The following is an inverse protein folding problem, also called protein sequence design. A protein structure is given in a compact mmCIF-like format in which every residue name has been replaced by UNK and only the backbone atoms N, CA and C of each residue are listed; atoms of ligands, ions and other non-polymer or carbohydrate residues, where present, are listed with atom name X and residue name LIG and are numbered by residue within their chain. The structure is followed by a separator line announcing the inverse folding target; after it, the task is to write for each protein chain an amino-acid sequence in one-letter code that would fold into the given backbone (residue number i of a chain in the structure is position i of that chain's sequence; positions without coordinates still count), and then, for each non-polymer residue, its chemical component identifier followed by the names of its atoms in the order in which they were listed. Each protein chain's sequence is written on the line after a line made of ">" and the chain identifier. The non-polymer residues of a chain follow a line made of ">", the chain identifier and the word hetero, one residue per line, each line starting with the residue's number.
data_IF_952472794872
#
_entry.id   IF_952472794872
#
_cell.length_a   1.000
_cell.length_b   1.000
_cell.length_c   1.000
_cell.angle_alpha   90.00
_cell.angle_beta   90.00
_cell.angle_gamma   90.00
#
_symmetry.space_group_name_H-M   'P 1'
#
loop_
_entity.id
_entity.type
_entity.pdbx_description
1 polymer ?
#
# COMPACT_ATOMS: atom_id res chain seq x y z
N UNK A 1 5.56 -6.89 -3.67
CA UNK A 1 5.66 -7.86 -4.79
C UNK A 1 7.29 -9.17 -4.23
N UNK A 2 6.92 -9.98 -4.23
CA UNK A 2 7.93 -10.62 -3.59
C UNK A 2 9.39 -10.86 -3.95
N UNK A 3 10.21 -10.43 -3.65
CA UNK A 3 12.04 -10.04 -3.98
C UNK A 3 12.51 -11.45 -3.30
N UNK A 4 12.72 -12.51 -4.53
CA UNK A 4 13.29 -13.53 -4.05
C UNK A 4 14.92 -13.88 -4.16
N UNK A 5 15.88 -13.42 -2.87
CA UNK A 5 17.16 -13.27 -3.03
C UNK A 5 17.76 -14.92 -2.85
N UNK A 6 18.79 -15.48 -4.01
CA UNK A 6 19.39 -16.69 -4.32
C UNK A 6 19.77 -16.87 -3.00
N UNK A 7 19.16 -17.59 -2.07
CA UNK A 7 20.47 -18.43 -1.00
C UNK A 7 21.20 -19.32 -2.08
N UNK A 8 22.28 -19.19 -2.04
CA UNK A 8 23.50 -19.97 -3.01
C UNK A 8 23.26 -21.59 -1.87
N UNK A 9 23.07 -22.44 -2.91
CA UNK A 9 22.64 -24.01 -2.57
C UNK A 9 23.91 -24.08 -2.08
N UNK A 10 24.70 -24.27 -0.75
CA UNK A 10 25.66 -25.37 -0.41
C UNK A 10 24.57 -27.01 -0.01
N UNK A 11 25.56 -28.15 -0.28
CA UNK A 11 24.47 -29.13 -1.09
C UNK A 11 23.96 -30.10 0.06
N UNK A 12 23.39 -29.48 1.38
CA UNK A 12 22.19 -29.89 2.12
C UNK A 12 21.07 -29.42 2.23
N UNK A 13 21.12 -28.01 1.73
CA UNK A 13 19.93 -26.85 2.23
C UNK A 13 19.10 -26.62 1.05
N UNK A 14 17.99 -26.98 0.59
CA UNK A 14 17.28 -26.82 -0.74
C UNK A 14 16.22 -25.39 0.32
N UNK A 15 16.50 -24.64 0.76
CA UNK A 15 16.12 -23.68 1.44
C UNK A 15 15.87 -21.96 0.82
N UNK A 16 15.01 -21.05 0.43
CA UNK A 16 14.92 -19.82 0.00
C UNK A 16 13.90 -18.97 0.74
N UNK A 17 14.52 -17.81 0.81
CA UNK A 17 14.00 -16.81 1.47
C UNK A 17 13.22 -15.48 0.41
N UNK A 18 12.25 -14.86 0.39
CA UNK A 18 12.28 -13.91 -0.30
C UNK A 18 10.92 -12.45 0.37
N UNK A 19 11.26 -11.39 -0.06
CA UNK A 19 10.31 -10.01 0.69
C UNK A 19 9.63 -9.52 -0.05
N UNK A 20 8.41 -9.10 0.33
CA UNK A 20 7.90 -7.78 0.11
C UNK A 20 7.97 -6.54 0.68
N UNK A 21 7.85 -5.77 0.61
CA UNK A 21 7.61 -4.22 1.92
C UNK A 21 6.72 -4.71 2.91
N UNK A 22 6.42 -4.44 3.75
CA UNK A 22 5.80 -4.82 5.08
C UNK A 22 4.61 -3.44 4.85
N UNK A 23 5.50 -2.07 5.03
CA UNK A 23 4.53 -1.01 5.29
C UNK A 23 4.56 -0.63 7.07
N UNK A 24 5.76 -0.95 7.77
CA UNK A 24 5.56 -1.16 8.94
C UNK A 24 6.09 0.58 9.73
N UNK A 25 5.83 0.95 10.60
CA UNK A 25 5.73 2.19 10.71
C UNK A 25 7.63 2.37 11.53
N UNK A 26 9.02 2.55 10.94
CA UNK A 26 9.79 2.89 11.34
C UNK A 26 10.63 4.29 11.71
N UNK A 27 9.16 5.01 11.05
CA UNK A 27 9.85 6.99 11.12
C UNK A 27 8.42 7.64 11.99
N UNK A 28 9.34 8.59 12.71
CA UNK A 28 8.15 9.28 13.66
C UNK A 28 8.58 10.76 13.18
N UNK A 29 7.69 11.11 13.53
CA UNK A 29 7.77 13.26 13.47
C UNK A 29 7.64 13.53 14.96
N UNK A 30 8.81 14.26 15.37
CA UNK A 30 8.82 15.14 16.65
C UNK A 30 8.55 16.60 16.12
N UNK A 31 7.53 17.39 16.98
CA UNK A 31 7.34 18.16 17.02
C UNK A 31 8.52 19.25 18.19
N UNK A 32 9.50 19.78 17.62
CA UNK A 32 10.73 20.03 18.42
C UNK A 32 10.01 21.77 18.88
N UNK A 33 9.83 21.81 20.17
CA UNK A 33 9.33 23.23 20.63
C UNK A 33 10.43 24.02 20.24
N UNK A 34 10.46 25.05 19.68
CA UNK A 34 11.75 25.96 19.41
C UNK A 34 11.58 26.66 20.88
N UNK A 35 12.78 27.64 21.02
CA UNK A 35 13.56 28.44 22.11
C UNK A 35 14.28 29.28 22.09
N UNK A 36 14.97 30.45 22.70
CA UNK A 36 15.79 31.47 22.50
C UNK A 36 16.38 31.07 23.81
N UNK A 37 18.25 31.00 23.98
CA UNK A 37 18.74 30.59 25.08
C UNK A 37 19.13 31.85 25.97
N UNK A 38 18.72 33.08 25.38
CA UNK A 38 18.59 34.21 25.80
C UNK A 38 17.57 34.82 26.65
N UNK A 39 16.17 33.67 25.76
CA UNK A 39 14.97 34.33 26.59
C UNK A 39 14.16 34.87 25.84
N UNK A 40 14.81 35.65 24.79
CA UNK A 40 13.99 35.95 24.12
C UNK A 40 12.55 35.45 22.90
N UNK A 41 11.93 36.22 22.86
CA UNK A 41 10.48 35.57 22.08
C UNK A 41 11.04 34.56 20.89
N UNK A 42 10.84 33.17 20.85
CA UNK A 42 10.92 32.25 19.44
C UNK A 42 10.10 32.24 18.62
N UNK A 43 10.56 31.80 17.57
CA UNK A 43 10.28 31.98 16.43
C UNK A 43 10.06 31.05 15.15
N UNK A 44 9.73 31.01 14.43
CA UNK A 44 10.15 29.49 13.38
C UNK A 44 11.12 29.68 12.45
N UNK A 45 12.05 30.64 12.91
CA UNK A 45 13.84 30.92 12.22
C UNK A 45 14.73 30.60 13.82
N UNK A 46 14.33 30.20 14.78
CA UNK A 46 15.09 29.67 15.83
C UNK A 46 15.86 28.71 15.39
N UNK A 47 16.76 28.52 16.25
CA UNK A 47 18.11 27.70 16.02
C UNK A 47 17.87 27.15 17.08
N UNK A 48 17.29 27.09 18.54
CA UNK A 48 17.41 26.18 19.71
C UNK A 48 16.20 25.40 19.81
N UNK A 49 16.00 24.80 20.75
CA UNK A 49 14.62 23.46 20.65
C UNK A 49 14.97 23.01 22.35
N UNK A 50 13.42 23.17 23.02
CA UNK A 50 13.54 22.37 24.18
C UNK A 50 13.13 20.74 24.44
N UNK A 51 14.33 20.82 24.93
CA UNK A 51 14.47 18.65 25.18
C UNK A 51 15.19 18.59 26.91
N UNK A 52 14.00 17.80 27.57
CA UNK A 52 13.84 17.69 28.74
C UNK A 52 14.36 18.81 29.52
N UNK A 53 13.84 20.09 29.16
CA UNK A 53 13.51 21.70 30.31
C UNK A 53 14.95 21.91 30.16
N UNK A 54 15.65 21.85 28.96
CA UNK A 54 16.81 22.34 28.30
C UNK A 54 16.83 23.38 27.07
N UNK A 55 17.51 24.35 26.74
CA UNK A 55 17.18 24.76 25.00
C UNK A 55 18.04 24.25 24.79
N UNK A 56 18.25 23.85 23.94
CA UNK A 56 19.58 23.08 23.24
C UNK A 56 19.52 23.58 21.40
N UNK A 57 20.93 23.59 21.30
CA UNK A 57 21.13 24.13 19.77
C UNK A 57 20.75 22.71 18.77
N UNK A 58 19.88 23.26 17.94
CA UNK A 58 20.30 22.40 16.66
C UNK A 58 21.36 22.21 15.62
N UNK A 59 21.90 20.89 15.80
CA UNK A 59 23.30 20.75 15.13
C UNK A 59 23.12 21.07 13.70
N UNK A 60 24.19 21.88 13.13
CA UNK A 60 24.19 21.84 11.56
C UNK A 60 25.21 20.70 10.97
N UNK A 61 24.27 19.90 10.44
CA UNK A 61 24.64 19.00 9.57
C UNK A 61 25.32 19.43 8.02
N UNK A 62 26.43 18.51 7.58
CA UNK A 62 27.10 19.23 6.36
C UNK A 62 26.85 17.36 5.68
N UNK A 63 26.20 17.54 4.61
CA UNK A 63 25.94 16.80 3.96
C UNK A 63 27.20 16.05 2.73
N UNK A 64 27.51 16.84 2.37
CA UNK A 64 28.70 17.71 1.41
C UNK A 64 28.04 18.20 0.09
N UNK A 65 28.22 18.12 -0.85
CA UNK A 65 27.85 18.19 -2.04
C UNK A 65 26.83 17.71 -2.85
N UNK A 66 26.54 18.29 -3.31
CA UNK A 66 24.99 17.45 -4.29
C UNK A 66 25.12 18.28 -5.83
N UNK A 67 25.39 18.11 -7.12
CA UNK A 67 25.83 18.68 -8.09
C UNK A 67 26.93 20.44 -7.98
N UNK A 68 27.49 20.47 -7.09
CA UNK A 68 28.38 21.30 -6.45
C UNK A 68 27.96 22.26 -5.69
N UNK A 69 26.73 21.85 -5.19
CA UNK A 69 25.54 23.09 -3.90
C UNK A 69 26.27 22.19 -2.88
N UNK A 70 26.47 23.06 -1.39
CA UNK A 70 26.05 22.71 -0.35
C UNK A 70 25.03 21.88 -0.08
N UNK A 71 24.97 20.79 0.41
CA UNK A 71 23.88 20.51 1.61
C UNK A 71 24.20 20.46 2.87
N UNK A 72 23.47 21.31 3.40
CA UNK A 72 23.63 21.42 4.93
C UNK A 72 21.97 22.02 5.22
N UNK A 73 21.34 21.03 6.67
CA UNK A 73 20.18 21.33 7.08
C UNK A 73 20.66 20.90 8.82
N UNK A 74 19.74 21.33 9.37
CA UNK A 74 19.63 21.53 10.78
C UNK A 74 18.88 19.80 11.03
N UNK A 75 19.64 19.20 12.58
CA UNK A 75 19.37 18.17 13.26
C UNK A 75 19.17 18.45 14.78
N UNK A 76 17.91 17.73 15.01
CA UNK A 76 17.54 17.59 16.52
C UNK A 76 18.35 16.34 16.74
N UNK A 77 17.65 15.90 18.48
CA UNK A 77 17.87 14.90 18.59
C UNK A 77 17.15 14.00 18.09
N UNK A 78 16.46 13.84 17.50
CA UNK A 78 15.51 12.82 16.87
C UNK A 78 15.94 13.29 15.60
N UNK A 79 16.78 13.70 14.73
CA UNK A 79 16.93 13.21 13.65
C UNK A 79 16.76 15.04 13.11
N UNK A 80 16.71 14.62 11.32
CA UNK A 80 16.90 16.32 10.18
C UNK A 80 15.41 16.60 10.61
N UNK A 81 15.47 17.85 10.74
CA UNK A 81 14.45 19.14 10.80
C UNK A 81 14.30 19.39 9.04
N UNK A 82 12.75 18.91 8.53
CA UNK A 82 12.31 19.05 7.47
C UNK A 82 11.14 19.87 7.26
N UNK A 83 10.96 20.76 8.59
CA UNK A 83 9.79 21.78 8.49
C UNK A 83 9.85 22.33 10.07
N UNK A 84 8.94 23.68 9.73
CA UNK A 84 8.39 24.52 10.80
C UNK A 84 7.05 24.48 10.94
N UNK A 85 6.39 24.94 12.34
CA UNK A 85 5.30 25.03 11.70
C UNK A 85 4.98 25.49 12.90
N UNK A 86 3.63 25.95 13.87
CA UNK A 86 3.01 26.50 14.78
C UNK A 86 1.96 25.43 15.24
N UNK A 87 2.15 25.80 16.84
CA UNK A 87 1.39 24.98 17.56
C UNK A 87 0.69 25.94 18.77
N UNK A 88 -0.87 26.22 18.83
CA UNK A 88 -1.22 27.04 19.01
C UNK A 88 -0.55 28.73 19.43
N UNK A 89 0.23 28.26 18.29
CA UNK A 89 0.84 29.81 17.67
C UNK A 89 2.07 29.97 18.13
N UNK A 90 2.93 28.98 19.12
CA UNK A 90 4.01 28.76 19.49
C UNK A 90 4.97 28.23 18.66
N UNK A 91 6.11 28.48 18.09
CA UNK A 91 6.88 27.72 16.88
C UNK A 91 7.39 26.45 17.25
N UNK A 92 7.36 25.66 16.15
CA UNK A 92 7.93 24.32 16.34
C UNK A 92 8.82 23.70 15.42
N UNK A 93 9.82 22.97 15.32
CA UNK A 93 10.20 22.45 14.61
C UNK A 93 9.90 21.04 14.51
N UNK A 94 10.02 20.51 12.91
CA UNK A 94 8.83 19.33 12.82
C UNK A 94 10.70 18.43 12.32
N UNK A 95 11.08 17.30 13.27
CA UNK A 95 12.18 16.28 13.23
C UNK A 95 12.01 15.32 12.33
N UNK A 96 12.40 14.54 12.01
CA UNK A 96 11.91 12.25 11.51
C UNK A 96 13.11 11.89 11.94
N UNK A 97 12.55 10.80 12.93
CA UNK A 97 13.41 9.95 13.86
C UNK A 97 13.15 8.78 12.86
N UNK A 98 14.16 8.14 12.63
CA UNK A 98 14.38 6.91 11.68
C UNK A 98 14.54 5.78 12.64
N UNK A 99 14.29 4.84 12.84
CA UNK A 99 14.66 3.72 13.70
C UNK A 99 16.24 3.03 13.09
N UNK A 100 16.22 3.29 11.98
CA UNK A 100 17.67 2.13 10.98
C UNK A 100 18.15 3.42 10.77
N UNK A 101 18.45 4.52 11.32
CA UNK A 101 19.33 5.87 10.83
C UNK A 101 20.98 5.39 10.87
N UNK A 102 21.98 5.32 10.50
CA UNK A 102 23.23 4.86 10.90
C UNK A 102 23.19 3.75 10.71
N UNK A 103 22.28 2.56 10.42
CA UNK A 103 22.13 1.03 10.44
C UNK A 103 22.13 0.41 9.61
N UNK A 104 21.65 0.90 8.62
CA UNK A 104 21.54 0.60 6.94
C UNK A 104 22.42 -0.60 6.57
N UNK A 105 24.06 -0.64 7.18
CA UNK A 105 24.99 -1.69 6.58
C UNK A 105 24.38 -3.11 7.84
N UNK A 106 23.83 -3.03 8.89
CA UNK A 106 23.97 -3.81 9.44
C UNK A 106 22.59 -5.04 9.15
N UNK A 107 21.37 -4.40 8.46
CA UNK A 107 20.98 -5.92 7.45
C UNK A 107 21.27 -6.89 6.50
N UNK A 108 22.79 -6.64 6.14
CA UNK A 108 23.22 -7.41 5.56
C UNK A 108 23.90 -8.80 6.22
N UNK A 109 23.72 -8.44 7.88
CA UNK A 109 23.74 -10.02 8.60
C UNK A 109 22.53 -10.93 8.09
N UNK A 110 21.59 -10.26 8.45
CA UNK A 110 20.18 -11.30 8.34
C UNK A 110 20.39 -12.32 6.74
N UNK A 111 20.77 -11.29 5.60
CA UNK A 111 20.90 -11.90 4.31
C UNK A 111 22.02 -12.35 4.25
N UNK A 112 22.90 -12.39 5.00
CA UNK A 112 24.29 -13.21 5.16
C UNK A 112 23.35 -14.35 5.89
N UNK A 113 23.13 -14.71 6.69
CA UNK A 113 23.05 -16.17 7.71
C UNK A 113 21.72 -16.57 6.56
N UNK A 114 20.60 -15.80 6.20
CA UNK A 114 19.90 -17.19 5.17
C UNK A 114 20.82 -17.10 3.67
N UNK A 115 21.60 -16.61 3.28
CA UNK A 115 22.48 -17.00 2.21
C UNK A 115 23.45 -18.56 2.81
N UNK A 116 23.70 -18.04 3.76
CA UNK A 116 24.86 -19.78 4.19
C UNK A 116 23.80 -20.35 4.34
N UNK A 117 23.10 -20.62 4.60
CA UNK A 117 22.22 -21.62 5.51
C UNK A 117 21.99 -21.90 6.79
N UNK A 118 21.97 -20.44 7.60
CA UNK A 118 21.77 -20.85 8.83
C UNK A 118 20.43 -20.62 9.45
N UNK A 119 19.52 -20.06 7.87
CA UNK A 119 17.52 -20.20 8.77
C UNK A 119 17.29 -21.46 8.30
N UNK A 120 18.24 -22.46 8.50
CA UNK A 120 17.39 -23.89 7.86
C UNK A 120 16.16 -24.54 8.71
N UNK A 121 15.44 -23.82 9.73
CA UNK A 121 14.27 -23.69 10.27
C UNK A 121 13.63 -22.81 10.56
N UNK A 122 12.24 -22.94 10.87
CA UNK A 122 11.60 -21.23 11.27
C UNK A 122 11.67 -20.97 12.53
N UNK A 123 12.51 -21.28 13.46
CA UNK A 123 12.92 -20.49 14.18
C UNK A 123 14.48 -19.67 13.97
N UNK A 124 15.43 -20.22 13.18
CA UNK A 124 16.33 -20.01 12.51
C UNK A 124 15.88 -18.90 11.38
N UNK A 125 15.73 -19.05 10.98
CA UNK A 125 14.96 -17.55 10.18
C UNK A 125 14.02 -16.74 10.41
N UNK A 126 13.46 -16.78 11.20
CA UNK A 126 13.13 -16.17 12.09
C UNK A 126 14.00 -15.06 13.37
N UNK A 127 15.41 -15.74 13.61
CA UNK A 127 16.58 -14.80 14.18
C UNK A 127 16.34 -14.42 13.43
N UNK A 128 17.03 -14.89 12.08
CA UNK A 128 17.80 -14.11 10.84
C UNK A 128 17.06 -13.11 10.57
N UNK A 129 15.89 -13.09 10.15
CA UNK A 129 15.11 -11.95 9.33
C UNK A 129 14.81 -10.69 10.43
N UNK A 130 15.01 -11.26 12.25
CA UNK A 130 15.01 -10.15 13.08
C UNK A 130 16.11 -9.30 12.97
N UNK A 131 17.11 -9.38 12.38
CA UNK A 131 18.44 -9.38 12.03
C UNK A 131 18.43 -7.78 10.95
N UNK A 132 17.01 -8.10 10.15
CA UNK A 132 16.79 -7.24 8.83
C UNK A 132 15.48 -5.94 9.69
N UNK A 133 16.54 -4.80 9.88
CA UNK A 133 15.80 -3.71 10.65
C UNK A 133 15.13 -2.99 9.73
N UNK A 134 15.17 -2.78 8.70
CA UNK A 134 13.85 -2.57 7.12
C UNK A 134 12.62 -3.58 7.21
N UNK A 135 11.50 -2.99 6.32
CA UNK A 135 10.45 -3.23 7.05
C UNK A 135 9.83 -4.33 5.99
N UNK A 136 9.98 -5.89 5.85
CA UNK A 136 9.66 -6.43 5.26
C UNK A 136 9.48 -8.14 5.57
N UNK A 137 8.18 -8.30 4.57
CA UNK A 137 7.23 -9.69 4.88
C UNK A 137 7.91 -10.42 4.39
N UNK A 138 8.25 -11.43 5.15
CA UNK A 138 9.55 -12.55 4.62
C UNK A 138 8.68 -13.64 4.83
N UNK A 139 9.16 -14.66 3.28
CA UNK A 139 8.37 -15.91 2.89
C UNK A 139 9.66 -16.85 3.25
N UNK A 140 9.55 -17.79 3.66
CA UNK A 140 10.54 -18.51 3.97
C UNK A 140 10.09 -20.51 2.77
N UNK A 141 10.66 -21.35 2.60
CA UNK A 141 10.23 -22.60 2.23
C UNK A 141 11.68 -23.33 2.27
N UNK A 142 11.23 -24.19 2.44
CA UNK A 142 11.79 -26.17 2.87
C UNK A 142 11.41 -26.99 2.32
N UNK A 143 11.83 -28.36 1.74
CA UNK A 143 10.96 -29.41 2.00
C UNK A 143 9.64 -29.74 2.87
N UNK A 144 10.08 -28.90 4.35
CA UNK A 144 9.50 -29.64 6.11
C UNK A 144 8.46 -28.48 5.94
N UNK A 145 8.79 -27.41 6.11
CA UNK A 145 8.00 -26.10 6.57
C UNK A 145 8.07 -25.18 5.39
N UNK A 146 6.74 -24.34 5.11
CA UNK A 146 6.77 -22.67 4.88
C UNK A 146 6.74 -21.98 6.24
N UNK A 147 7.32 -20.92 6.47
CA UNK A 147 7.39 -20.12 7.38
C UNK A 147 7.46 -18.79 6.95
N UNK A 148 6.81 -17.34 8.02
CA UNK A 148 6.81 -15.79 7.86
C UNK A 148 6.97 -15.27 8.53
N UNK A 149 7.75 -14.40 8.09
CA UNK A 149 8.24 -13.55 9.27
C UNK A 149 8.04 -12.10 8.52
N UNK A 150 7.56 -10.97 9.92
CA UNK A 150 7.55 -9.50 9.13
C UNK A 150 8.72 -8.77 9.82
N UNK A 151 9.94 -8.39 9.06
CA UNK A 151 10.93 -7.66 9.69
C UNK A 151 10.59 -6.16 10.37
N UNK A 152 11.52 -5.55 11.19
CA UNK A 152 11.61 -4.40 10.99
C UNK A 152 12.48 -3.60 12.25
N UNK A 153 13.07 -2.79 12.76
CA UNK A 153 13.28 -2.42 13.68
C UNK A 153 12.37 -1.29 14.03
N UNK A 154 11.51 -1.97 14.98
CA UNK A 154 10.19 -1.04 15.25
C UNK A 154 10.00 -1.00 16.68
N UNK A 155 9.97 0.41 16.90
CA UNK A 155 9.78 1.19 18.20
C UNK A 155 9.28 0.83 18.82
N UNK A 156 8.75 0.66 20.71
CA UNK A 156 7.83 0.89 21.49
C UNK A 156 7.71 2.07 21.72
N UNK A 157 6.82 2.82 21.15
CA UNK A 157 6.35 4.14 21.27
C UNK A 157 5.80 4.31 22.86
N UNK A 158 5.83 5.65 23.55
CA UNK A 158 5.35 6.16 24.35
C UNK A 158 3.73 6.04 24.57
N UNK A 159 3.13 5.51 25.68
CA UNK A 159 1.31 5.57 25.72
C UNK A 159 0.90 6.75 25.78
N UNK A 160 0.07 7.40 25.01
CA UNK A 160 -0.92 8.30 24.90
C UNK A 160 -1.10 9.34 24.21
N UNK A 161 -0.14 9.68 22.89
CA UNK A 161 -0.08 9.88 21.53
C UNK A 161 -0.29 9.41 20.36
N UNK A 162 -1.50 9.87 20.06
CA UNK A 162 -1.88 8.88 18.75
C UNK A 162 -0.63 9.37 17.01
N UNK A 163 -0.48 7.82 17.16
CA UNK A 163 0.70 7.37 16.27
C UNK A 163 0.74 8.50 14.54
N UNK A 164 -0.39 8.28 14.67
CA UNK A 164 -0.30 9.21 13.15
C UNK A 164 -0.38 10.64 12.78
N UNK A 165 0.15 11.19 14.08
CA UNK A 165 0.46 12.89 14.35
C UNK A 165 1.59 12.82 15.12
N UNK A 166 2.46 14.33 14.55
CA UNK A 166 3.64 14.51 15.21
C UNK A 166 3.54 14.05 16.96
N UNK A 167 4.76 13.83 17.59
CA UNK A 167 5.14 13.30 18.10
C UNK A 167 5.64 14.91 18.79
N UNK A 168 5.54 15.01 20.42
CA UNK A 168 6.21 16.22 21.43
C UNK A 168 7.60 15.59 21.69
N UNK A 169 8.31 16.14 20.81
CA UNK A 169 10.03 16.41 20.91
C UNK A 169 10.59 16.95 22.04
N UNK A 170 10.15 17.11 23.80
CA UNK A 170 10.02 17.73 24.99
C UNK A 170 10.84 16.72 25.82
N UNK A 171 11.37 15.34 25.28
CA UNK A 171 11.96 14.13 25.97
C UNK A 171 10.92 13.12 26.99
N UNK A 172 9.51 13.84 26.15
CA UNK A 172 8.33 12.77 27.58
C UNK A 172 8.04 11.60 27.18
N UNK A 173 8.10 11.75 25.47
CA UNK A 173 7.32 10.95 24.56
C UNK A 173 8.25 10.07 23.85
N UNK A 174 9.93 9.93 24.35
CA UNK A 174 10.76 9.51 23.71
C UNK A 174 10.22 7.73 23.37
N UNK A 175 10.94 6.70 22.57
CA UNK A 175 10.99 5.54 22.25
C UNK A 175 11.28 4.79 23.35
N UNK A 176 10.99 3.40 23.76
CA UNK A 176 11.08 3.28 25.05
C UNK A 176 11.52 1.83 24.75
N UNK A 177 12.05 1.67 23.47
CA UNK A 177 12.49 0.29 22.93
C UNK A 177 12.10 -0.14 22.11
N UNK A 178 12.54 -1.51 21.62
CA UNK A 178 12.00 -2.03 20.13
C UNK A 178 11.34 -3.00 20.25
N UNK A 179 10.37 -3.72 19.94
CA UNK A 179 10.10 -4.60 19.86
C UNK A 179 11.38 -6.07 19.41
N UNK A 180 10.58 -6.93 20.64
CA UNK A 180 11.16 -8.25 20.33
C UNK A 180 10.62 -9.31 19.49
N UNK A 181 11.81 -10.11 18.81
CA UNK A 181 11.41 -11.08 17.47
C UNK A 181 10.06 -12.08 18.12
N UNK A 182 9.72 -12.12 18.89
CA UNK A 182 8.05 -12.67 19.41
C UNK A 182 7.02 -12.23 18.80
N UNK A 183 7.18 -10.54 19.77
CA UNK A 183 6.31 -9.69 19.38
C UNK A 183 5.70 -9.02 17.51
N UNK A 184 6.85 -9.66 16.97
CA UNK A 184 6.70 -9.51 14.92
C UNK A 184 5.89 -10.81 14.90
N UNK A 185 5.17 -10.25 13.84
CA UNK A 185 3.93 -11.28 13.18
C UNK A 185 5.09 -12.13 12.33
N UNK A 186 4.38 -13.73 13.09
CA UNK A 186 5.55 -15.13 12.41
C UNK A 186 4.54 -16.43 12.55
N UNK A 187 4.79 -16.96 11.36
CA UNK A 187 3.52 -18.32 11.52
C UNK A 187 4.92 -19.28 11.31
N UNK A 188 4.46 -20.21 11.32
CA UNK A 188 4.41 -21.95 10.54
C UNK A 188 3.51 -21.96 9.79
N UNK A 189 3.40 -22.03 8.48
CA UNK A 189 2.28 -22.22 7.69
C UNK A 189 1.46 -20.97 7.35
N UNK A 190 0.68 -20.84 6.73
CA UNK A 190 -0.66 -19.98 6.94
C UNK A 190 -2.37 -21.00 6.31
N UNK A 191 -3.29 -20.21 6.63
CA UNK A 191 -4.52 -20.67 6.41
C UNK A 191 -4.96 -21.62 5.18
N UNK A 192 -5.16 -22.68 4.75
CA UNK A 192 -5.36 -23.75 3.77
C UNK A 192 -3.81 -24.26 3.24
N UNK A 193 -3.00 -23.96 4.13
CA UNK A 193 -1.63 -23.81 3.67
C UNK A 193 -0.40 -22.99 2.56
N UNK A 194 -1.19 -21.55 2.77
CA UNK A 194 -0.84 -20.71 1.32
C UNK A 194 -0.28 -19.48 2.67
N UNK A 195 0.58 -19.05 2.24
CA UNK A 195 1.61 -17.80 2.90
C UNK A 195 1.69 -16.79 1.64
N UNK A 196 0.26 -15.63 1.38
CA UNK A 196 0.00 -14.95 0.61
C UNK A 196 0.23 -13.49 0.64
N UNK A 197 1.10 -12.96 0.17
CA UNK A 197 1.33 -11.42 0.55
C UNK A 197 1.90 -10.68 -0.80
N UNK A 198 0.98 -9.38 -1.19
CA UNK A 198 0.76 -8.32 -1.64
C UNK A 198 1.02 -7.16 -1.15
N UNK A 199 1.58 -7.00 -0.33
CA UNK A 199 2.37 -5.79 0.45
C UNK A 199 1.01 -5.37 1.42
N UNK A 200 0.06 -6.67 1.42
CA UNK A 200 -1.08 -6.12 2.59
C UNK A 200 -0.35 -6.59 3.94
N UNK A 201 -1.27 -6.29 4.86
CA UNK A 201 -0.89 -6.36 6.12
C UNK A 201 -0.71 -7.52 6.91
N UNK A 202 0.86 -7.53 7.70
CA UNK A 202 1.50 -8.47 8.08
C UNK A 202 0.20 -9.34 8.82
N UNK A 203 -0.12 -9.20 10.01
CA UNK A 203 -1.31 -9.58 11.01
C UNK A 203 -2.46 -8.60 11.21
N UNK A 204 -3.36 -9.26 11.96
CA UNK A 204 -4.79 -8.64 12.18
C UNK A 204 -4.65 -7.39 13.03
N UNK A 205 -4.46 -6.01 12.88
CA UNK A 205 -4.24 -5.25 14.31
C UNK A 205 -2.86 -5.03 14.70
N UNK A 206 -2.08 -5.09 13.61
CA UNK A 206 -0.18 -5.11 13.41
C UNK A 206 -0.17 -3.59 12.77
N UNK A 207 0.94 -3.02 13.74
CA UNK A 207 1.28 -1.65 13.23
C UNK A 207 1.73 -1.34 11.89
N UNK A 208 1.36 -0.52 11.41
CA UNK A 208 1.65 -0.09 10.00
C UNK A 208 2.17 1.32 9.97
N UNK A 209 2.80 2.22 8.86
CA UNK A 209 2.74 3.54 8.32
C UNK A 209 1.45 3.99 8.65
N UNK A 210 1.57 5.46 8.63
CA UNK A 210 0.68 6.48 8.74
C UNK A 210 0.04 6.58 7.45
N UNK A 211 0.97 6.48 6.27
CA UNK A 211 0.82 6.59 5.31
C UNK A 211 -0.13 5.02 4.39
N UNK A 212 -0.15 3.94 5.18
CA UNK A 212 -0.45 2.49 4.50
C UNK A 212 -1.89 2.09 5.71
N UNK A 213 -2.56 2.81 5.28
CA UNK A 213 -4.09 2.53 6.11
C UNK A 213 -4.48 1.42 5.93
N UNK A 214 -4.42 0.03 5.44
CA UNK A 214 -4.28 -1.31 5.41
C UNK A 214 -6.02 -1.13 5.04
N UNK A 215 -6.77 -0.79 4.14
CA UNK A 215 -8.47 -0.84 4.16
C UNK A 215 -9.00 -2.13 3.88
N UNK A 216 -10.13 -2.41 3.72
CA UNK A 216 -11.23 -3.72 3.53
C UNK A 216 -10.76 -4.26 1.79
N UNK A 217 -10.16 -3.57 0.75
CA UNK A 217 -10.06 -4.02 -0.18
C UNK A 217 -8.06 -4.09 -0.02
N UNK A 218 -7.95 -5.40 -0.70
CA UNK A 218 -6.39 -5.64 -0.68
C UNK A 218 -6.12 -6.41 -2.26
N UNK A 219 -5.62 -5.94 -3.24
CA UNK A 219 -4.73 -6.63 -4.38
C UNK A 219 -4.46 -8.30 -3.92
N UNK A 220 -4.25 -8.21 -2.53
CA UNK A 220 -3.99 -9.78 -2.90
C UNK A 220 -5.26 -10.95 -2.80
N UNK A 221 -6.13 -9.81 -2.77
CA UNK A 221 -7.67 -11.05 -3.03
C UNK A 221 -7.68 -11.97 -4.43
N UNK A 222 -7.17 -10.83 -5.47
CA UNK A 222 -6.53 -11.45 -6.76
C UNK A 222 -5.86 -12.82 -6.72
N UNK A 223 -5.06 -12.68 -5.25
CA UNK A 223 -4.59 -14.43 -5.56
C UNK A 223 -5.60 -15.76 -5.20
N UNK A 224 -6.95 -15.82 -5.78
CA UNK A 224 -7.88 -16.48 -5.28
C UNK A 224 -7.60 -18.04 -6.46
N UNK A 225 -9.38 -18.46 -6.13
CA UNK A 225 -9.09 -20.38 -6.89
C UNK A 225 -8.35 -21.06 -7.32
N UNK A 226 -7.35 -20.84 -5.76
CA UNK A 226 -6.45 -21.84 -5.52
C UNK A 226 -6.95 -23.63 -5.51
N UNK A 227 -6.76 -24.63 -5.80
CA UNK A 227 -7.03 -25.57 -5.80
C UNK A 227 -6.76 -26.08 -4.14
N UNK A 228 -7.29 -27.22 -3.90
CA UNK A 228 -6.95 -27.70 -2.47
C UNK A 228 -5.29 -28.47 -2.85
N UNK A 229 -5.15 -28.93 -3.80
CA UNK A 229 -3.42 -29.16 -3.66
C UNK A 229 -2.78 -28.45 -5.09
N UNK A 230 -2.36 -27.14 -5.09
CA UNK A 230 -1.92 -26.72 -5.51
C UNK A 230 -0.28 -27.15 -6.65
N UNK A 231 -0.45 -27.43 -8.26
CA UNK A 231 0.40 -27.57 -9.08
C UNK A 231 1.50 -26.41 -9.38
N UNK A 232 2.83 -26.54 -9.78
CA UNK A 232 3.68 -25.36 -10.29
C UNK A 232 2.74 -24.70 -11.17
N UNK A 233 1.91 -25.42 -12.02
CA UNK A 233 1.16 -24.63 -13.01
C UNK A 233 0.10 -23.63 -12.47
N UNK A 234 -0.61 -24.11 -11.24
CA UNK A 234 -1.55 -23.35 -10.86
C UNK A 234 -0.98 -22.31 -10.10
N UNK A 235 -0.06 -22.38 -9.34
CA UNK A 235 0.68 -21.03 -9.04
C UNK A 235 1.04 -19.89 -10.52
N UNK A 236 1.69 -20.69 -11.19
CA UNK A 236 1.90 -20.03 -12.41
C UNK A 236 0.32 -19.07 -12.88
N UNK A 237 -0.23 -19.83 -13.15
CA UNK A 237 -1.34 -19.43 -13.99
C UNK A 237 -2.39 -18.38 -12.74
N UNK A 238 -2.19 -18.50 -11.89
CA UNK A 238 -2.97 -17.40 -10.75
C UNK A 238 -2.43 -16.05 -11.00
N UNK A 239 -0.73 -16.68 -11.04
CA UNK A 239 -0.02 -14.96 -10.62
C UNK A 239 -0.23 -14.45 -12.20
N UNK A 240 -0.72 -15.32 -13.66
CA UNK A 240 -0.62 -14.65 -14.58
C UNK A 240 -1.89 -13.32 -14.72
N UNK A 241 -2.81 -14.43 -14.35
CA UNK A 241 -4.28 -14.45 -14.14
C UNK A 241 -4.43 -12.88 -13.56
N UNK A 242 -3.82 -12.91 -12.21
CA UNK A 242 -4.10 -11.81 -11.27
C UNK A 242 -3.04 -10.71 -11.91
N UNK A 243 -1.96 -10.59 -12.47
CA UNK A 243 -1.16 -9.64 -13.17
C UNK A 243 -1.82 -8.92 -14.15
N UNK A 244 -2.88 -9.51 -14.57
CA UNK A 244 -3.87 -9.18 -15.83
C UNK A 244 -4.86 -8.87 -15.36
N UNK A 245 -5.52 -9.07 -14.07
CA UNK A 245 -6.98 -8.47 -13.60
C UNK A 245 -6.90 -6.79 -13.50
N UNK A 246 -8.08 -6.15 -13.41
CA UNK A 246 -8.34 -5.08 -12.70
C UNK A 246 -7.98 -4.94 -11.54
N UNK A 247 -7.49 -4.32 -10.30
CA UNK A 247 -7.27 -4.22 -8.87
C UNK A 247 -8.52 -4.01 -8.62
N UNK A 248 -9.40 -2.94 -9.13
CA UNK A 248 -10.34 -2.28 -8.55
C UNK A 248 -12.11 -3.22 -8.44
N UNK A 249 -11.25 -4.73 -9.02
CA UNK A 249 -12.83 -5.29 -9.48
C UNK A 249 -13.28 -6.19 -8.42
N UNK A 250 -12.43 -6.26 -7.14
CA UNK A 250 -13.08 -6.84 -5.91
C UNK A 250 -14.16 -5.71 -5.41
N UNK A 251 -13.99 -4.55 -5.66
CA UNK A 251 -14.88 -3.46 -4.97
C UNK A 251 -15.97 -3.64 -5.69
N UNK A 252 -16.41 -3.37 -7.14
CA UNK A 252 -16.98 -3.18 -8.20
C UNK A 252 -18.50 -4.27 -7.98
N UNK A 253 -18.38 -5.33 -7.05
CA UNK A 253 -19.78 -6.06 -6.80
C UNK A 253 -20.66 -5.12 -5.45
N UNK A 254 -19.85 -4.35 -5.20
CA UNK A 254 -20.65 -3.32 -4.46
C UNK A 254 -21.58 -2.07 -4.92
N UNK A 255 -20.42 -1.20 -5.41
CA UNK A 255 -21.09 -0.52 -6.29
C UNK A 255 -22.48 -1.28 -6.99
N UNK A 256 -22.13 -1.91 -8.14
CA UNK A 256 -22.75 -2.78 -8.54
C UNK A 256 -24.39 -3.40 -7.71
N UNK A 257 -24.55 -3.77 -6.86
CA UNK A 257 -25.49 -3.84 -6.37
C UNK A 257 -25.86 -3.20 -5.57
N UNK A 258 -25.39 -1.33 -5.38
CA UNK A 258 -25.88 -0.31 -4.71
C UNK A 258 -26.52 0.33 -5.90
N UNK A 259 -26.39 0.27 -6.94
CA UNK A 259 -26.77 0.85 -8.39
C UNK A 259 -28.13 0.25 -8.88
N UNK A 260 -27.87 -1.14 -8.89
CA UNK A 260 -29.39 -2.28 -8.90
C UNK A 260 -30.46 -2.05 -8.00
N UNK A 261 -30.53 -1.48 -6.70
CA UNK A 261 -30.84 -1.29 -5.95
C UNK A 261 -32.45 -0.45 -6.41
N UNK A 262 -32.23 -0.01 -7.73
CA UNK A 262 -33.45 1.08 -7.53
C UNK A 262 -33.10 0.89 -9.47
N UNK A 263 -33.75 1.77 -9.71
CA UNK A 263 -33.87 1.69 -11.65
C UNK A 263 -32.35 2.34 -12.18
N UNK A 264 -31.80 2.17 -13.41
CA UNK A 264 -31.14 3.05 -14.22
C UNK A 264 -31.67 4.51 -14.81
N UNK A 265 -30.67 5.51 -14.95
CA UNK A 265 -31.62 6.56 -15.66
C UNK A 265 -31.90 6.19 -17.04
N UNK A 266 -30.62 5.88 -17.65
CA UNK A 266 -30.93 5.00 -19.14
C UNK A 266 -30.90 3.76 -19.38
N UNK A 267 -31.04 3.44 -20.68
CA UNK A 267 -31.39 1.94 -21.14
C UNK A 267 -29.46 1.90 -21.45
N UNK A 268 -28.83 2.74 -22.02
CA UNK A 268 -27.06 3.28 -21.94
C UNK A 268 -26.77 2.99 -20.49
N UNK A 269 -27.04 3.14 -19.75
CA UNK A 269 -26.08 3.10 -18.42
C UNK A 269 -26.27 2.35 -17.70
N UNK A 270 -27.51 1.70 -18.07
CA UNK A 270 -28.02 -0.01 -17.59
C UNK A 270 -27.16 -0.96 -18.05
N UNK A 271 -26.44 -0.19 -19.62
CA UNK A 271 -25.35 -1.66 -20.34
C UNK A 271 -24.62 -1.12 -19.94
N UNK A 272 -23.84 -0.27 -19.37
CA UNK A 272 -22.43 0.18 -18.96
C UNK A 272 -22.46 -0.70 -17.39
N UNK A 273 -23.65 -0.49 -16.88
CA UNK A 273 -22.91 -1.11 -15.91
C UNK A 273 -22.95 -2.87 -16.07
N UNK A 274 -24.00 -3.37 -16.57
CA UNK A 274 -23.91 -4.23 -17.15
C UNK A 274 -22.77 -5.20 -17.99
N UNK A 275 -22.01 -4.30 -18.83
CA UNK A 275 -20.60 -4.49 -19.05
C UNK A 275 -19.80 -4.69 -18.44
N UNK A 276 -19.72 -3.74 -17.03
CA UNK A 276 -18.59 -4.22 -16.04
C UNK A 276 -19.14 -4.99 -15.13
N UNK A 277 -20.19 -5.58 -14.72
CA UNK A 277 -20.97 -6.70 -14.08
C UNK A 277 -20.27 -7.95 -14.97
N UNK A 278 -20.30 -7.91 -15.94
CA UNK A 278 -19.95 -9.46 -16.78
C UNK A 278 -18.93 -9.56 -17.19
N UNK A 279 -17.98 -8.64 -16.80
CA UNK A 279 -15.94 -8.12 -17.27
C UNK A 279 -16.02 -8.53 -15.93
N UNK A 280 -16.21 -8.27 -15.16
CA UNK A 280 -15.32 -8.23 -13.65
C UNK A 280 -16.05 -10.04 -13.10
N UNK A 281 -17.10 -10.36 -13.73
CA UNK A 281 -17.47 -11.72 -13.44
C UNK A 281 -16.53 -12.68 -14.15
N UNK A 282 -15.58 -12.37 -15.33
CA UNK A 282 -14.75 -12.85 -15.61
C UNK A 282 -13.52 -12.46 -15.50
N UNK A 283 -13.14 -12.26 -14.06
CA UNK A 283 -11.91 -11.57 -13.35
C UNK A 283 -11.02 -10.74 -14.08
N UNK A 284 -12.24 -9.81 -14.75
CA UNK A 284 -11.83 -8.13 -15.25
C UNK A 284 -10.45 -7.99 -16.09
N UNK A 285 -10.09 -9.04 -16.96
CA UNK A 285 -8.81 -8.80 -17.63
C UNK A 285 -8.67 -7.76 -18.33
N UNK A 286 -7.57 -6.92 -18.37
CA UNK A 286 -7.25 -5.98 -19.04
C UNK A 286 -5.91 -6.61 -20.33
N UNK A 287 -6.53 -7.19 -21.31
CA UNK A 287 -5.85 -7.88 -22.26
C UNK A 287 -6.22 -6.70 -24.07
N UNK A 288 -4.77 -7.13 -24.76
CA UNK A 288 -4.52 -6.85 -25.91
C UNK A 288 -4.14 -8.26 -26.58
N UNK A 289 -4.82 -9.18 -26.36
CA UNK A 289 -4.31 -10.57 -26.81
C UNK A 289 -4.00 -10.93 -28.14
N UNK A 290 -4.67 -10.13 -29.23
CA UNK A 290 -4.32 -10.31 -30.32
C UNK A 290 -3.14 -9.32 -30.83
N UNK A 291 -2.58 -8.30 -30.20
CA UNK A 291 -1.76 -7.39 -30.56
C UNK A 291 -1.81 -6.37 -31.09
N UNK A 292 -2.59 -6.32 -31.45
CA UNK A 292 -3.64 -4.91 -32.31
C UNK A 292 -3.13 -3.72 -31.73
N UNK A 293 -2.40 -3.67 -30.29
CA UNK A 293 -2.55 -2.43 -29.37
C UNK A 293 -3.73 -1.97 -28.62
N UNK A 294 -5.07 -2.21 -28.83
CA UNK A 294 -5.88 -2.04 -28.00
C UNK A 294 -6.67 -2.98 -27.19
N UNK A 295 -7.14 -2.52 -25.70
CA UNK A 295 -7.86 -3.25 -25.40
C UNK A 295 -9.32 -4.40 -26.07
N UNK A 296 -9.09 -5.70 -25.94
CA UNK A 296 -9.62 -6.54 -26.33
C UNK A 296 -11.35 -6.60 -26.32
N UNK A 297 -11.75 -5.61 -24.90
CA UNK A 297 -13.09 -5.61 -24.52
C UNK A 297 -12.79 -4.50 -24.03
N UNK A 298 -14.42 -3.83 -23.46
CA UNK A 298 -14.54 -2.41 -23.44
C UNK A 298 -14.19 -1.80 -21.55
N UNK A 299 -14.40 -2.84 -20.97
CA UNK A 299 -14.60 -3.14 -19.51
C UNK A 299 -13.35 -1.99 -19.23
N UNK A 300 -11.87 -2.29 -19.43
CA UNK A 300 -10.95 -1.74 -19.12
C UNK A 300 -11.32 0.09 -19.01
N UNK A 301 -11.70 0.23 -20.76
CA UNK A 301 -12.06 1.51 -20.93
C UNK A 301 -12.97 2.37 -19.94
N UNK A 302 -13.88 1.69 -19.69
CA UNK A 302 -15.01 2.25 -18.60
C UNK A 302 -14.95 1.96 -17.19
N UNK A 303 -14.39 1.30 -17.00
CA UNK A 303 -13.78 1.33 -15.63
C UNK A 303 -12.57 2.36 -15.54
N UNK A 304 -11.68 2.91 -16.31
CA UNK A 304 -10.67 3.89 -16.30
C UNK A 304 -11.22 4.99 -16.10
N UNK A 305 -12.41 5.28 -17.05
CA UNK A 305 -13.09 6.20 -17.15
C UNK A 305 -13.87 6.71 -15.49
N UNK A 306 -14.55 5.72 -15.28
CA UNK A 306 -15.69 5.71 -14.64
C UNK A 306 -15.13 5.75 -12.49
N UNK A 307 -14.12 5.13 -12.56
CA UNK A 307 -13.62 4.80 -11.33
C UNK A 307 -13.52 5.93 -10.53
N UNK A 308 -12.69 6.65 -10.38
CA UNK A 308 -12.27 7.70 -9.81
C UNK A 308 -13.73 8.84 -9.90
N UNK A 309 -14.23 9.29 -10.72
CA UNK A 309 -15.50 9.93 -10.11
C UNK A 309 -16.40 9.36 -9.92
N UNK A 310 -16.58 7.98 -9.44
CA UNK A 310 -16.96 7.36 -8.43
C UNK A 310 -16.67 7.39 -7.40
N UNK A 311 -15.60 7.78 -7.08
CA UNK A 311 -14.88 7.29 -5.78
C UNK A 311 -15.17 8.76 -4.62
N UNK A 312 -14.61 10.24 -5.89
CA UNK A 312 -14.97 11.43 -5.56
C UNK A 312 -16.45 11.26 -5.47
N UNK A 313 -17.19 10.95 -5.75
CA UNK A 313 -18.97 11.22 -5.44
C UNK A 313 -19.43 10.64 -4.40
N UNK A 314 -18.94 9.57 -4.13
CA UNK A 314 -19.17 8.47 -2.76
C UNK A 314 -18.54 9.36 -1.60
N UNK A 315 -17.56 9.99 -1.81
CA UNK A 315 -16.93 11.20 -0.46
C UNK A 315 -17.31 12.61 -0.58
N UNK A 316 -17.61 13.33 -2.01
CA UNK A 316 -18.26 14.43 -2.05
C UNK A 316 -19.07 14.96 -0.38
N UNK A 317 -20.40 14.16 -0.65
CA UNK A 317 -21.91 14.56 0.14
C UNK A 317 -21.34 15.48 2.21
N UNK A 318 -20.07 14.81 1.99
CA UNK A 318 -19.74 14.71 3.59
C UNK A 318 -18.11 15.65 3.58
N UNK A 319 -17.23 15.92 2.77
CA UNK A 319 -15.95 16.35 2.78
C UNK A 319 -16.08 17.23 1.65
N UNK A 320 -17.10 17.68 0.75
CA UNK A 320 -17.31 18.82 0.04
C UNK A 320 -16.17 19.17 -0.62
N UNK A 321 -15.64 20.49 -0.50
CA UNK A 321 -14.34 20.67 -1.12
C UNK A 321 -13.10 20.29 -0.84
N UNK A 322 -12.94 19.53 0.62
CA UNK A 322 -11.69 18.72 0.63
C UNK A 322 -12.04 17.11 0.32
N UNK A 323 -12.83 16.85 -0.89
CA UNK A 323 -12.54 15.78 -1.88
C UNK A 323 -10.70 16.10 -2.41
N UNK A 324 -11.04 16.96 -2.98
CA UNK A 324 -9.70 17.23 -3.73
C UNK A 324 -8.22 16.90 -2.66
N UNK A 325 -8.00 17.43 -1.69
CA UNK A 325 -7.13 17.24 -0.51
C UNK A 325 -7.11 16.08 0.02
N UNK A 326 -8.22 15.08 0.18
CA UNK A 326 -8.16 13.72 0.31
C UNK A 326 -7.76 12.73 -0.90
N UNK A 327 -7.88 12.94 -1.81
CA UNK A 327 -7.60 12.18 -3.15
C UNK A 327 -5.47 12.83 -2.98
N UNK A 328 -5.45 14.02 -2.71
CA UNK A 328 -3.53 14.32 -3.51
C UNK A 328 -3.20 13.44 -1.68
N UNK A 329 -4.11 13.32 -0.65
CA UNK A 329 -3.35 12.69 0.33
C UNK A 329 -3.29 10.97 0.71
N UNK A 330 -4.58 10.77 -0.41
CA UNK A 330 -4.87 8.80 -0.16
C UNK A 330 -5.07 8.52 -1.45
N UNK A 331 -5.32 9.30 -2.30
CA UNK A 331 -5.21 8.71 -3.61
C UNK A 331 -6.53 7.70 -3.92
N UNK A 332 -7.77 8.48 -4.25
CA UNK A 332 -9.09 8.16 -4.68
C UNK A 332 -9.09 7.02 -5.67
N UNK A 333 -8.43 7.37 -6.68
CA UNK A 333 -7.90 6.46 -8.03
C UNK A 333 -7.39 4.83 -7.62
N UNK A 334 -6.99 4.89 -6.44
CA UNK A 334 -5.98 3.92 -5.89
C UNK A 334 -6.85 2.98 -4.57
N UNK A 335 -6.11 1.67 -3.79
CA UNK A 335 -6.28 0.90 -3.00
C UNK A 335 -7.11 1.44 -1.87
N UNK A 336 -6.58 2.78 -1.60
CA UNK A 336 -7.16 3.54 -0.35
C UNK A 336 -8.64 4.12 -0.90
N UNK A 337 -8.51 4.92 -2.13
CA UNK A 337 -10.18 5.11 -2.59
C UNK A 337 -11.00 3.41 -2.41
N UNK A 338 -10.34 2.44 -3.09
CA UNK A 338 -11.26 0.66 -3.13
C UNK A 338 -12.10 0.91 -1.72
N UNK A 339 -11.05 0.71 -0.93
CA UNK A 339 -11.25 0.70 0.59
C UNK A 339 -12.46 1.47 1.05
N UNK A 340 -12.76 3.29 0.66
CA UNK A 340 -13.21 4.10 1.37
C UNK A 340 -14.41 3.97 0.87
N UNK A 341 -14.93 3.19 -0.80
CA UNK A 341 -16.00 3.16 -1.44
C UNK A 341 -16.56 1.80 -0.53
N UNK A 342 -15.54 0.71 -0.73
CA UNK A 342 -16.41 -0.57 0.03
C UNK A 342 -16.75 -0.39 1.62
N UNK A 343 -16.19 0.22 1.89
CA UNK A 343 -16.70 0.93 3.27
C UNK A 343 -18.15 1.07 3.98
N UNK A 344 -17.49 2.40 2.95
CA UNK A 344 -19.01 3.33 2.81
C UNK A 344 -19.97 2.41 2.52
N UNK A 345 -20.40 1.96 1.06
CA UNK A 345 -21.31 1.53 1.12
C UNK A 345 -21.51 0.53 1.47
N UNK A 346 -20.76 -0.81 1.63
CA UNK A 346 -21.26 -1.83 2.72
C UNK A 346 -22.08 -1.44 3.89
N UNK A 347 -21.23 -0.30 4.84
CA UNK A 347 -22.27 0.33 5.83
C UNK A 347 -23.82 0.84 5.24
N UNK A 348 -23.61 1.23 3.81
CA UNK A 348 -24.78 2.20 3.77
C UNK A 348 -26.28 0.91 3.22
N UNK A 349 -25.47 -0.24 2.51
CA UNK A 349 -26.80 -1.17 2.40
C UNK A 349 -26.60 -2.36 3.35
N UNK A 350 -26.48 -1.67 4.58
CA UNK A 350 -26.41 -2.70 6.24
C UNK A 350 -25.70 -4.14 6.72
N UNK A 351 -24.86 -4.15 5.33
CA UNK A 351 -23.50 -5.30 5.55
C UNK A 351 -23.08 -5.29 6.90
N UNK A 352 -22.38 -5.89 7.30
CA UNK A 352 -21.75 -5.93 8.67
C UNK A 352 -20.00 -5.35 8.35
N UNK A 353 -19.65 -4.54 8.72
CA UNK A 353 -17.93 -3.62 8.10
C UNK A 353 -17.47 -3.87 9.83
N UNK A 354 -15.99 -4.44 9.49
CA UNK A 354 -15.44 -4.59 10.28
C UNK A 354 -15.01 -2.87 10.79
N UNK A 355 -14.54 -2.31 11.26
CA UNK A 355 -14.09 -0.84 11.39
C UNK A 355 -15.04 0.07 10.77
N UNK A 356 -16.17 0.07 10.57
CA UNK A 356 -16.78 1.22 9.99
C UNK A 356 -16.63 2.20 10.29
N UNK A 357 -16.74 3.56 9.41
CA UNK A 357 -16.54 4.62 9.06
C UNK A 357 -17.26 5.39 10.43
N UNK A 358 -16.73 6.60 11.16
CA UNK A 358 -17.58 7.41 12.00
C UNK A 358 -18.74 8.12 11.21
N UNK A 359 -18.47 8.35 9.95
CA UNK A 359 -19.50 9.01 9.00
C UNK A 359 -19.79 7.80 8.07
N UNK A 360 -21.07 8.54 7.62
CA UNK A 360 -21.72 7.91 5.86
C UNK A 360 -21.25 8.69 4.67
N UNK A 361 -20.55 8.50 4.34
CA UNK A 361 -20.09 9.99 3.16
C UNK A 361 -21.23 9.92 2.04
N UNK A 362 -21.19 8.62 1.16
CA UNK A 362 -22.30 8.50 0.42
C UNK A 362 -23.75 8.89 0.26
N UNK A 363 -24.11 10.03 -0.46
CA UNK A 363 -25.66 10.91 -0.49
C UNK A 363 -25.31 11.18 1.48
N UNK A 364 -24.75 11.34 1.96
CA UNK A 364 -24.55 11.55 3.51
C UNK A 364 -25.75 10.13 3.88
N UNK A 365 -25.51 9.51 4.23
CA UNK A 365 -26.00 8.15 4.51
C UNK A 365 -27.03 8.04 3.72
N UNK A 366 -27.57 8.14 3.21
CA UNK A 366 -28.97 7.85 1.90
C UNK A 366 -28.81 7.23 1.11
N UNK A 367 -29.44 6.07 0.92
CA UNK A 367 -29.30 4.93 0.32
C UNK A 367 -29.80 5.48 -1.36
N UNK A 368 -30.96 6.09 -1.32
CA UNK A 368 -31.46 6.50 -2.40
C UNK A 368 -30.75 8.07 -3.11
N UNK A 369 -30.46 8.48 -2.13
CA UNK A 369 -29.50 9.75 -2.46
C UNK A 369 -27.98 9.46 -3.35
N UNK A 370 -27.14 8.63 -2.28
CA UNK A 370 -26.32 7.85 -3.22
C UNK A 370 -25.93 6.97 -4.44
N UNK A 371 -27.28 6.46 -4.75
CA UNK A 371 -27.72 5.65 -5.88
C UNK A 371 -28.06 6.53 -7.25
N UNK A 372 -28.66 7.82 -6.50
CA UNK A 372 -29.15 8.31 -7.89
C UNK A 372 -27.75 9.21 -7.83
N UNK A 373 -27.01 9.94 -7.16
CA UNK A 373 -25.52 10.77 -7.44
C UNK A 373 -24.70 9.60 -7.96
N UNK A 374 -24.61 8.64 -8.03
CA UNK A 374 -23.63 7.28 -8.58
C UNK A 374 -24.26 7.07 -9.90
N UNK A 375 -25.27 6.87 -9.90
CA UNK A 375 -26.17 6.73 -11.20
C UNK A 375 -25.82 7.83 -12.43
N UNK A 376 -25.95 9.37 -11.96
CA UNK A 376 -25.37 10.36 -12.47
C UNK A 376 -24.22 10.82 -12.81
N UNK A 377 -23.33 10.19 -12.14
CA UNK A 377 -22.03 10.09 -12.64
C UNK A 377 -21.43 8.89 -13.61
N UNK A 378 -22.26 7.80 -13.58
CA UNK A 378 -22.42 6.22 -14.59
C UNK A 378 -22.88 7.45 -15.95
N UNK A 379 -23.64 8.23 -15.89
CA UNK A 379 -24.38 8.68 -17.49
C UNK A 379 -23.70 10.21 -17.78
N UNK A 380 -23.19 11.01 -16.82
CA UNK A 380 -22.05 11.63 -17.44
C UNK A 380 -20.75 10.90 -17.91
N UNK A 381 -20.57 10.11 -17.62
CA UNK A 381 -18.99 9.38 -17.98
C UNK A 381 -19.32 8.61 -19.08
N UNK A 382 -20.61 7.91 -19.20
CA UNK A 382 -20.99 7.64 -20.51
C UNK A 382 -21.36 8.61 -21.74
N UNK A 383 -22.02 9.55 -21.07
CA UNK A 383 -22.18 10.88 -22.33
C UNK A 383 -20.52 11.29 -22.71
N UNK A 384 -19.60 11.60 -22.18
CA UNK A 384 -17.99 11.79 -22.37
C UNK A 384 -17.56 10.78 -23.17
N UNK A 385 -18.04 9.27 -22.80
CA UNK A 385 -16.76 8.24 -23.66
C UNK A 385 -17.40 8.18 -24.76
N UNK A 386 -18.91 8.54 -24.77
CA UNK A 386 -20.13 8.26 -26.43
C UNK A 386 -19.38 9.15 -27.41
N UNK A 387 -19.57 10.26 -26.64
CA UNK A 387 -18.42 11.23 -27.37
C UNK A 387 -17.20 11.41 -27.94
N UNK A 388 -16.49 11.29 -27.15
CA UNK A 388 -14.95 10.95 -27.34
C UNK A 388 -14.39 9.46 -28.37
N UNK A 389 -15.67 8.64 -27.96
CA UNK A 389 -15.02 7.46 -29.19
C UNK A 389 -15.89 7.80 -30.42
N UNK A 390 -17.06 8.62 -30.90
CA UNK A 390 -17.45 8.88 -31.43
C UNK A 390 -18.77 7.85 -31.80
N UNK A 391 -18.99 6.71 -30.49
CA UNK A 391 -19.90 5.30 -30.65
C UNK A 391 -20.71 5.51 -29.63
N UNK A 392 -22.62 6.00 -29.96
CA UNK A 392 -23.12 5.60 -28.72
C UNK A 392 -23.28 4.46 -28.44
N UNK A 393 -22.32 2.96 -28.57
CA UNK A 393 -23.05 1.94 -28.05
C UNK A 393 -21.56 1.46 -27.26
N UNK A 394 -21.90 1.43 -25.85
CA UNK A 394 -20.79 1.36 -24.86
C UNK A 394 -19.90 -0.10 -25.01
N UNK A 395 -20.44 -1.19 -25.98
CA UNK A 395 -20.07 -2.29 -26.37
C UNK A 395 -18.53 -1.85 -27.13
N UNK A 396 -18.71 -1.13 -27.64
CA UNK A 396 -17.83 -0.78 -29.36
C UNK A 396 -16.88 0.38 -28.79
N UNK A 397 -17.10 0.69 -27.26
CA UNK A 397 -15.70 1.59 -26.81
C UNK A 397 -14.31 0.79 -26.50
N UNK A 398 -12.96 1.47 -27.62
CA UNK A 398 -12.06 0.99 -27.54
C UNK A 398 -10.70 2.15 -26.79
N UNK A 399 -9.79 1.16 -26.25
CA UNK A 399 -8.42 2.54 -25.76
C UNK A 399 -7.29 1.46 -26.10
N UNK A 400 -6.35 2.33 -26.52
CA UNK A 400 -5.28 1.69 -26.43
C UNK A 400 -4.72 0.91 -25.10
N UNK A 401 -4.75 -0.42 -25.50
CA UNK A 401 -3.72 -0.79 -24.16
C UNK A 401 -2.97 -0.87 -23.42
N UNK A 402 -2.32 -0.80 -22.57
CA UNK A 402 -1.52 -0.03 -21.81
C UNK A 402 0.08 -0.99 -21.83
N UNK A 403 0.97 -0.16 -21.97
CA UNK A 403 2.16 -0.72 -22.38
C UNK A 403 3.66 -0.52 -21.20
N UNK A 404 4.25 -1.15 -21.15
CA UNK A 404 5.46 -1.05 -20.06
C UNK A 404 6.45 -0.65 -21.04
N UNK A 405 7.40 0.15 -20.30
CA UNK A 405 9.04 -0.05 -20.56
C UNK A 405 10.03 -0.38 -19.35
N UNK A 406 11.11 0.09 -19.65
CA UNK A 406 12.37 0.32 -18.78
C UNK A 406 12.81 1.75 -18.55
N UNK A 407 12.63 1.87 -17.29
CA UNK A 407 13.07 3.71 -16.72
C UNK A 407 15.04 3.03 -16.79
N UNK A 408 15.83 4.24 -16.74
CA UNK A 408 15.30 5.58 -17.44
C UNK A 408 15.03 5.49 -18.92
N UNK A 409 14.83 4.86 -19.90
CA UNK A 409 14.99 4.76 -20.99
C UNK A 409 15.88 4.21 -21.89
N UNK A 410 17.03 3.66 -21.31
CA UNK A 410 17.96 2.61 -22.03
C UNK A 410 17.86 1.78 -22.76
N UNK A 411 16.48 0.95 -22.27
CA UNK A 411 16.19 -0.29 -23.39
C UNK A 411 14.63 0.31 -23.85
N UNK A 412 14.81 0.75 -25.06
CA UNK A 412 13.57 1.09 -25.64
C UNK A 412 12.27 0.42 -25.90
N UNK A 413 12.62 -1.18 -26.07
CA UNK A 413 11.23 -1.84 -25.72
C UNK A 413 10.09 -1.67 -25.08
N UNK A 414 8.94 -1.50 -25.41
CA UNK A 414 7.85 -1.68 -24.64
C UNK A 414 7.12 -3.35 -24.71
N UNK A 415 6.71 -3.53 -23.52
CA UNK A 415 5.59 -4.90 -23.73
C UNK A 415 4.50 -4.71 -23.29
N UNK A 416 3.46 -5.37 -23.23
CA UNK A 416 1.83 -4.95 -22.61
C UNK A 416 2.11 -5.00 -21.17
N UNK A 417 1.80 -4.77 -20.59
CA UNK A 417 1.87 -3.52 -19.11
C UNK A 417 0.77 -4.26 -18.61
N UNK A 418 1.87 -4.94 -17.26
CA UNK A 418 1.24 -6.29 -16.28
C UNK A 418 1.69 -5.86 -14.94
N UNK A 419 0.31 -5.97 -14.09
CA UNK A 419 0.74 -5.95 -12.22
C UNK A 419 1.58 -7.17 -12.41
N UNK A 420 2.77 -6.83 -12.36
CA UNK A 420 3.92 -8.84 -12.52
C UNK A 420 5.09 -7.79 -11.99
N UNK A 421 6.32 -8.29 -11.26
CA UNK A 421 7.08 -8.03 -10.67
C UNK A 421 8.37 -8.36 -11.28
N UNK A 422 9.35 -7.29 -10.91
CA UNK A 422 10.37 -6.83 -11.84
C UNK A 422 11.01 -8.59 -12.21
N UNK A 423 11.12 -9.50 -11.34
CA UNK A 423 11.25 -10.84 -11.32
C UNK A 423 10.31 -11.67 -10.99
N UNK A 424 10.18 -12.98 -11.34
CA UNK A 424 9.45 -14.11 -10.41
C UNK A 424 10.29 -15.26 -10.65
N UNK A 425 10.15 -16.31 -9.57
CA UNK A 425 10.97 -17.20 -9.55
C UNK A 425 9.28 -18.70 -9.02
N UNK A 426 9.80 -19.74 -9.87
CA UNK A 426 8.68 -20.57 -9.27
C UNK A 426 9.54 -21.46 -8.88
N UNK A 427 9.29 -22.52 -7.46
CA UNK A 427 10.67 -23.10 -7.18
C UNK A 427 9.50 -24.68 -5.92
N UNK A 428 9.51 -25.84 -6.98
CA UNK A 428 9.18 -27.42 -6.40
C UNK A 428 10.14 -27.82 -5.29
N UNK A 429 9.97 -27.91 -4.46
CA UNK A 429 11.22 -28.55 -2.96
C UNK A 429 10.54 -30.17 -3.19
N UNK A 430 11.27 -30.46 -4.14
CA UNK A 430 11.13 -32.06 -4.05
C UNK A 430 11.54 -32.75 -2.84
N UNK A 431 11.11 -33.98 -2.17
CA UNK A 431 11.24 -34.96 -1.06
C UNK A 431 11.98 -35.78 -1.39
N UNK A 432 12.04 -36.38 -2.75
CA UNK A 432 12.84 -37.68 -3.50
C UNK A 432 13.50 -36.74 -3.91
N UNK A 433 15.15 -36.85 -2.90
CA UNK A 433 16.53 -36.95 -3.42
C UNK A 433 16.61 -37.84 -4.67
N UNK A 434 16.75 -37.94 -6.15
CA UNK A 434 17.57 -38.15 -7.29
C UNK A 434 18.72 -37.21 -7.27
#
# INVERSE_FOLDING_TARGET
>A
MSVTIRAKTSPPAADTASGGAAGHDVRDVFAERLCEPDGSEPTRASTHYVYRGQCRALEDFNAGLLNGQPLRYKVSVHGPVFATATVDGEPYALSRERSTFGRDGLNLAALKDMTEGDASTPQRFWESANKFGFTFNWGYVSRKFTSFFSSGLLPERASGLDRRLPTLGDGRFEWQGFLSEKEHPHDRSGPRGLLLNWNNQSAPGFMHGDDEPYGSVQRVELFDQWPRHALLTDAVGIMNRAATEDVRSPVWPVVSRLLHSGPAPSARDATVVALLDDWVRRDAPRLDADGDLIYDEAGPVIMDALWRPLAEETMRPVLGDLVDDVDAVRGLDGLSGESYVDKDLRTLLGDRVKGPFNLRYCGGGSLAACRASLWGVVDDVADDLAAQQGDPDPADWQAPAARSGFVPGLIPNTFPATNRPTFQQVLELDRHGR
#
